data_IF_244067275608
#
_entry.id   IF_244067275608
#
_cell.length_a   1.000
_cell.length_b   1.000
_cell.length_c   1.000
_cell.angle_alpha   90.00
_cell.angle_beta   90.00
_cell.angle_gamma   90.00
#
_symmetry.space_group_name_H-M   'P 1'
#
loop_
_entity.id
_entity.type
_entity.pdbx_description
1 polymer ?
#
# COMPACT_ATOMS: atom_id res chain seq x y z
N UNK A 1 -6.62 -17.54 25.60
CA UNK A 1 -6.83 -18.42 24.20
C UNK A 1 -6.42 -17.10 22.95
N UNK A 2 -6.07 -17.06 21.79
CA UNK A 2 -5.73 -16.68 20.91
C UNK A 2 -7.31 -16.94 19.63
N UNK A 3 -7.98 -15.69 19.27
CA UNK A 3 -9.35 -16.12 18.30
C UNK A 3 -8.50 -16.49 16.92
N UNK A 4 -8.48 -17.87 16.30
CA UNK A 4 -8.47 -18.07 15.48
C UNK A 4 -8.99 -17.34 13.76
N UNK A 5 -9.84 -17.14 14.22
CA UNK A 5 -11.63 -16.28 13.36
C UNK A 5 -10.50 -15.27 12.77
N UNK A 6 -10.29 -14.20 14.09
CA UNK A 6 -9.95 -12.75 14.03
C UNK A 6 -8.70 -12.73 13.84
N UNK A 7 -7.84 -13.84 13.99
CA UNK A 7 -6.68 -13.50 13.45
C UNK A 7 -6.20 -13.74 11.99
N UNK A 8 -5.15 -12.47 11.26
CA UNK A 8 -5.41 -12.64 9.78
C UNK A 8 -3.70 -12.70 9.93
N UNK A 9 -2.86 -13.87 8.86
CA UNK A 9 -1.39 -13.30 8.41
C UNK A 9 -1.27 -13.46 7.40
N UNK A 10 0.08 -12.33 6.85
CA UNK A 10 0.63 -11.88 6.22
C UNK A 10 2.19 -12.10 6.62
N UNK A 11 2.97 -12.93 5.46
CA UNK A 11 4.39 -13.17 5.20
C UNK A 11 4.83 -12.17 4.39
N UNK A 12 5.72 -11.65 4.79
CA UNK A 12 6.74 -10.83 4.12
C UNK A 12 7.73 -11.13 3.78
N UNK A 13 8.24 -11.73 2.96
CA UNK A 13 9.57 -12.46 2.49
C UNK A 13 10.33 -11.29 1.33
N UNK A 14 12.06 -10.73 1.91
CA UNK A 14 12.38 -9.90 1.13
C UNK A 14 13.69 -10.65 0.91
N UNK A 15 13.79 -12.04 1.03
CA UNK A 15 15.24 -12.68 0.15
C UNK A 15 14.83 -12.30 -1.07
N UNK A 16 16.06 -11.97 -2.00
CA UNK A 16 16.18 -12.81 -3.35
C UNK A 16 16.10 -13.46 -3.99
N UNK A 17 16.45 -14.67 -2.94
CA UNK A 17 16.33 -16.46 -3.71
C UNK A 17 15.36 -16.63 -2.49
N UNK A 18 13.62 -16.69 -2.66
CA UNK A 18 12.68 -17.06 -1.81
C UNK A 18 12.64 -18.06 -1.86
N UNK A 19 12.80 -19.61 -1.05
CA UNK A 19 12.14 -20.83 -1.46
C UNK A 19 10.63 -20.74 -0.63
N UNK A 20 9.85 -21.60 -1.78
CA UNK A 20 8.12 -21.21 -1.19
C UNK A 20 7.87 -21.20 0.65
N UNK A 21 7.33 -20.64 0.72
CA UNK A 21 6.86 -20.10 2.56
C UNK A 21 5.97 -21.31 2.40
N UNK A 22 6.13 -22.05 3.52
CA UNK A 22 5.80 -23.28 4.30
C UNK A 22 4.32 -23.02 4.78
N UNK A 23 3.19 -23.25 4.47
CA UNK A 23 1.62 -23.23 5.06
C UNK A 23 2.03 -22.83 6.49
N UNK A 24 1.23 -21.84 7.17
CA UNK A 24 1.16 -21.64 8.70
C UNK A 24 0.23 -22.44 9.07
N UNK A 25 0.30 -23.32 10.24
CA UNK A 25 -0.20 -23.98 11.07
C UNK A 25 -0.97 -23.36 12.61
N UNK A 26 -2.09 -23.23 12.42
CA UNK A 26 -2.57 -22.39 13.36
C UNK A 26 -3.91 -23.24 13.94
N UNK A 27 -3.08 -24.19 15.22
CA UNK A 27 -4.52 -25.13 16.29
C UNK A 27 -4.68 -25.94 15.14
N UNK A 28 -3.46 -26.69 14.44
CA UNK A 28 -4.33 -27.74 12.83
C UNK A 28 -4.65 -27.34 11.57
N UNK A 29 -5.51 -26.25 11.52
CA UNK A 29 -5.87 -25.29 10.70
C UNK A 29 -4.40 -24.65 9.31
N UNK A 30 -4.50 -25.38 8.61
CA UNK A 30 -3.40 -24.61 7.66
C UNK A 30 -4.17 -23.20 6.72
N UNK A 31 -3.42 -22.38 7.04
CA UNK A 31 -3.63 -21.27 6.74
C UNK A 31 -3.09 -20.57 5.44
N UNK A 32 -3.80 -20.57 4.56
CA UNK A 32 -2.71 -19.71 2.97
C UNK A 32 -2.25 -18.77 3.75
N UNK A 33 -1.38 -17.94 3.53
CA UNK A 33 -0.77 -16.70 3.25
C UNK A 33 -2.14 -15.51 2.06
N UNK A 34 -2.79 -14.59 2.94
CA UNK A 34 -3.15 -13.68 2.36
C UNK A 34 -2.20 -12.89 1.62
N UNK A 35 -2.17 -12.67 0.39
CA UNK A 35 -1.28 -11.65 -0.83
C UNK A 35 -1.33 -10.48 -0.22
N UNK A 36 -2.98 -9.95 0.09
CA UNK A 36 -3.07 -8.76 0.69
C UNK A 36 -4.24 -8.58 1.73
N UNK A 37 -3.70 -7.67 2.17
CA UNK A 37 -5.36 -7.39 3.43
C UNK A 37 -5.20 -5.72 4.26
N UNK A 38 -6.49 -5.41 4.87
CA UNK A 38 -7.03 -4.29 4.76
C UNK A 38 -6.73 -4.50 6.24
N UNK A 39 -6.36 -2.94 6.70
CA UNK A 39 -5.67 -2.77 7.84
C UNK A 39 -5.53 -1.38 7.91
N UNK A 40 -6.86 -0.88 9.00
CA UNK A 40 -6.88 0.84 9.30
C UNK A 40 -7.26 1.32 8.35
N UNK A 41 -8.00 0.89 7.26
CA UNK A 41 -8.24 1.69 5.91
C UNK A 41 -6.82 1.85 4.76
N UNK A 42 -5.78 0.93 5.00
CA UNK A 42 -4.09 1.21 4.33
C UNK A 42 -4.38 -0.74 4.03
N UNK A 43 -4.65 -0.93 2.63
CA UNK A 43 -4.28 -2.21 1.69
C UNK A 43 -3.17 -2.13 1.61
N UNK A 44 -2.67 -3.24 2.95
CA UNK A 44 -1.00 -4.19 3.16
C UNK A 44 -1.17 -5.67 2.52
N UNK A 45 -0.25 -5.33 1.02
CA UNK A 45 0.37 -6.76 0.36
C UNK A 45 1.61 -6.91 1.44
N UNK A 46 1.57 -8.48 0.67
CA UNK A 46 2.66 -9.33 1.40
C UNK A 46 4.57 -9.07 1.04
N UNK A 47 4.20 -8.55 0.16
CA UNK A 47 5.64 -7.87 -0.36
C UNK A 47 6.01 -6.43 -0.23
N UNK A 48 5.09 -5.78 1.11
CA UNK A 48 4.79 -4.77 1.47
C UNK A 48 4.71 -3.64 0.36
N UNK A 49 5.11 -3.71 -1.05
CA UNK A 49 5.17 -2.83 -1.77
C UNK A 49 3.95 -1.97 -1.50
N UNK A 50 4.28 -0.87 -1.00
CA UNK A 50 3.85 0.64 -1.03
C UNK A 50 3.45 1.07 -2.37
N UNK A 51 3.98 0.25 -3.69
CA UNK A 51 3.30 0.88 -5.08
C UNK A 51 2.27 1.72 -5.01
N UNK A 52 0.88 0.82 -5.11
CA UNK A 52 -0.36 1.88 -4.90
C UNK A 52 -0.47 3.34 -4.19
N UNK A 53 -0.36 2.90 -2.83
CA UNK A 53 0.25 4.10 -2.02
C UNK A 53 0.86 5.32 -2.87
N UNK A 54 2.42 4.96 -2.82
CA UNK A 54 3.19 5.62 -3.87
C UNK A 54 3.03 6.19 -4.64
N UNK A 55 2.39 5.32 -5.67
CA UNK A 55 1.87 5.80 -7.49
C UNK A 55 0.47 7.34 -6.77
N UNK A 56 -0.16 6.62 -6.26
CA UNK A 56 -1.54 7.84 -5.55
C UNK A 56 -0.75 9.23 -5.24
N UNK A 57 0.13 9.23 -4.25
CA UNK A 57 0.95 10.28 -3.87
C UNK A 57 1.71 11.05 -4.89
N UNK A 58 2.42 10.41 -5.55
CA UNK A 58 3.17 11.17 -6.82
C UNK A 58 2.33 11.65 -7.81
N UNK A 59 1.00 11.10 -8.15
CA UNK A 59 -0.12 11.29 -9.23
C UNK A 59 -0.42 12.32 -8.49
N UNK A 60 -1.10 12.83 -7.00
CA UNK A 60 -1.48 13.83 -6.43
C UNK A 60 -0.23 15.34 -6.34
N UNK A 61 0.50 14.84 -6.50
CA UNK A 61 2.14 15.88 -6.24
C UNK A 61 1.86 16.16 -7.74
N UNK A 62 2.35 15.37 -9.24
CA UNK A 62 2.82 15.89 -10.46
C UNK A 62 0.98 16.83 -10.65
N UNK A 63 0.20 15.78 -10.56
CA UNK A 63 -1.40 17.35 -10.70
C UNK A 63 -1.00 18.51 -10.29
N UNK A 64 -0.63 18.60 -8.88
CA UNK A 64 -0.23 20.17 -7.92
C UNK A 64 0.73 20.69 -8.93
N UNK A 65 1.75 20.10 -9.34
CA UNK A 65 3.03 20.90 -10.02
C UNK A 65 2.55 21.13 -11.34
N UNK A 66 1.53 20.21 -12.16
CA UNK A 66 1.34 20.46 -13.56
C UNK A 66 0.19 21.85 -13.35
N UNK A 67 -0.68 21.86 -12.69
CA UNK A 67 -1.07 22.92 -12.40
C UNK A 67 -0.61 24.17 -11.82
N UNK A 68 0.51 24.27 -11.50
CA UNK A 68 0.84 25.51 -10.61
C UNK A 68 2.10 25.73 -12.08
N UNK A 69 2.21 24.96 -12.69
CA UNK A 69 3.22 25.13 -14.05
C UNK A 69 2.42 26.15 -14.75
N UNK A 70 1.12 25.42 -15.28
CA UNK A 70 -0.03 26.19 -16.17
C UNK A 70 -0.71 27.63 -15.59
N UNK A 71 -0.52 27.89 -13.96
CA UNK A 71 -1.27 28.75 -13.75
C UNK A 71 0.21 30.44 -13.75
N UNK A 72 1.49 29.61 -13.62
CA UNK A 72 2.46 30.44 -14.31
C UNK A 72 2.92 30.96 -15.65
N UNK A 73 2.56 30.12 -16.53
CA UNK A 73 2.36 29.98 -17.95
C UNK A 73 1.45 31.35 -18.00
N UNK A 74 0.47 31.20 -17.73
CA UNK A 74 -0.79 32.45 -17.33
C UNK A 74 -0.11 33.82 -17.18
N UNK A 75 0.12 33.76 -16.20
CA UNK A 75 0.71 34.54 -15.36
C UNK A 75 -1.07 34.94 -14.20
N UNK A 76 -1.08 33.80 -13.94
CA UNK A 76 -2.22 33.77 -13.06
C UNK A 76 -1.88 33.47 -11.53
N UNK A 77 -2.69 33.76 -10.69
CA UNK A 77 -2.66 33.86 -9.37
C UNK A 77 -2.08 32.33 -8.80
N UNK A 78 -1.46 31.81 -8.13
CA UNK A 78 -1.05 30.82 -7.43
C UNK A 78 -1.81 30.67 -6.21
N UNK A 79 -3.11 31.43 -5.77
CA UNK A 79 -3.27 31.37 -4.66
C UNK A 79 -4.84 30.77 -4.82
N UNK A 80 -4.88 30.59 -6.28
CA UNK A 80 -6.45 29.45 -7.13
C UNK A 80 -5.73 27.98 -6.52
N UNK A 81 -4.41 27.53 -6.16
CA UNK A 81 -5.01 25.88 -5.65
C UNK A 81 -4.74 26.14 -4.20
N UNK A 82 -5.27 26.67 -3.25
CA UNK A 82 -5.56 26.02 -1.69
C UNK A 82 -6.58 24.67 -1.87
N UNK A 83 -6.08 24.22 -0.92
CA UNK A 83 -6.17 22.75 -0.90
C UNK A 83 -8.29 23.50 0.20
#
# INVERSE_FOLDING_TARGET
SLNIKKTKEIIADFRRHSTELAPLFINGECKDPLHTFWFLGVLISADISWTNNITAVIKKAQQLLHFLMVLRKHNLDSNLLRP
#
